data_IF_191187259904
#
_entry.id   IF_191187259904
#
_cell.length_a   1.000
_cell.length_b   1.000
_cell.length_c   1.000
_cell.angle_alpha   90.00
_cell.angle_beta   90.00
_cell.angle_gamma   90.00
#
_symmetry.space_group_name_H-M   'P 1'
#
loop_
_entity.id
_entity.type
_entity.pdbx_description
1 polymer ?
#
# COMPACT_ATOMS: atom_id res chain seq x y z
N UNK A 1 -9.10 10.98 -2.43
CA UNK A 1 -8.03 11.80 -1.65
C UNK A 1 -9.21 12.80 -1.01
N UNK A 2 -9.22 13.56 -1.02
CA UNK A 2 -10.24 14.65 -0.41
C UNK A 2 -11.80 13.92 0.35
N UNK A 3 -12.04 12.77 -0.27
CA UNK A 3 -13.20 12.40 0.34
C UNK A 3 -13.01 12.06 1.76
N UNK A 4 -11.93 10.82 1.87
CA UNK A 4 -11.79 10.09 2.98
C UNK A 4 -11.28 10.98 4.45
N UNK A 5 -10.76 11.79 3.62
CA UNK A 5 -10.24 12.99 4.77
C UNK A 5 -11.92 13.72 5.48
N UNK A 6 -12.79 14.16 4.52
CA UNK A 6 -14.14 14.35 4.99
C UNK A 6 -14.67 13.38 5.70
N UNK A 7 -14.90 11.70 5.04
CA UNK A 7 -15.28 11.06 6.14
C UNK A 7 -14.76 10.63 7.32
N UNK A 8 -13.37 10.94 6.91
CA UNK A 8 -12.20 10.50 8.63
C UNK A 8 -12.91 12.10 9.87
N UNK A 9 -13.07 13.27 8.78
CA UNK A 9 -13.24 14.27 10.27
C UNK A 9 -14.85 13.92 10.74
N UNK A 10 -15.82 13.60 9.78
CA UNK A 10 -17.13 13.37 9.95
C UNK A 10 -17.25 12.44 11.35
N UNK A 11 -16.40 11.17 10.86
CA UNK A 11 -16.54 10.14 11.79
C UNK A 11 -15.90 11.04 13.41
N UNK A 12 -15.04 11.49 13.18
CA UNK A 12 -14.29 11.80 14.24
C UNK A 12 -15.57 13.04 15.71
N UNK A 13 -16.17 13.87 14.48
CA UNK A 13 -16.98 14.18 15.31
C UNK A 13 -18.42 13.43 15.12
N UNK A 14 -18.59 12.45 14.91
CA UNK A 14 -19.28 11.62 15.65
C UNK A 14 -19.17 11.06 16.97
N UNK A 15 -17.74 11.02 16.69
CA UNK A 15 -17.17 10.23 18.00
C UNK A 15 -17.08 10.89 19.06
N UNK A 16 -16.64 12.63 18.46
CA UNK A 16 -16.81 13.24 19.95
C UNK A 16 -18.14 13.48 20.77
N UNK A 17 -19.27 13.80 19.93
CA UNK A 17 -20.53 13.73 19.65
C UNK A 17 -20.71 12.66 21.03
N UNK A 18 -20.59 11.51 20.61
CA UNK A 18 -20.82 10.15 21.47
C UNK A 18 -19.75 10.65 22.75
N UNK A 19 -19.14 10.70 23.34
CA UNK A 19 -18.37 10.54 23.96
C UNK A 19 -18.78 11.78 25.23
N UNK A 20 -19.17 13.34 24.35
CA UNK A 20 -19.38 14.15 25.35
C UNK A 20 -21.59 13.52 25.57
N UNK A 21 -22.22 13.13 24.98
CA UNK A 21 -23.59 12.61 25.76
C UNK A 21 -23.58 11.78 26.26
N UNK A 22 -22.63 10.77 26.50
CA UNK A 22 -22.09 8.99 27.18
C UNK A 22 -21.34 9.16 28.24
N UNK A 23 -21.36 9.95 29.09
CA UNK A 23 -20.33 10.52 30.60
C UNK A 23 -20.59 8.89 31.11
N UNK A 24 -21.68 8.35 30.82
CA UNK A 24 -22.12 7.02 32.41
C UNK A 24 -20.66 5.97 31.84
N UNK A 25 -20.43 5.67 33.33
CA UNK A 25 -19.64 4.38 33.72
C UNK A 25 -20.05 2.38 33.01
N UNK A 26 -19.17 2.44 32.37
CA UNK A 26 -19.62 0.95 32.50
C UNK A 26 -18.51 0.01 33.08
N UNK A 27 -19.11 -1.35 33.49
CA UNK A 27 -17.84 -2.57 33.78
C UNK A 27 -18.17 -3.29 32.33
N UNK A 28 -16.82 -3.46 32.15
CA UNK A 28 -16.61 -4.79 31.04
C UNK A 28 -16.52 -6.04 31.64
N UNK A 29 -17.24 -7.02 30.89
CA UNK A 29 -16.95 -8.22 31.22
C UNK A 29 -16.46 -8.95 29.72
N UNK A 30 -15.20 -9.45 30.18
CA UNK A 30 -14.99 -10.13 28.62
C UNK A 30 -14.06 -11.62 29.55
N UNK A 31 -14.76 -13.13 29.07
CA UNK A 31 -14.43 -13.93 29.56
C UNK A 31 -14.53 -14.07 30.77
N UNK A 32 -13.38 -14.01 31.22
CA UNK A 32 -12.89 -14.50 33.14
C UNK A 32 -12.79 -13.44 33.85
N UNK A 33 -12.31 -12.13 32.95
CA UNK A 33 -11.41 -10.85 32.88
C UNK A 33 -13.21 -9.89 33.20
N UNK A 34 -12.85 -9.27 34.31
CA UNK A 34 -14.07 -7.81 34.40
C UNK A 34 -13.15 -6.47 35.10
N UNK A 35 -13.39 -5.75 34.22
CA UNK A 35 -12.74 -4.75 34.26
C UNK A 35 -13.24 -3.63 35.63
N UNK A 36 -12.37 -2.21 36.07
CA UNK A 36 -13.01 -1.35 37.04
C UNK A 36 -14.09 -1.07 35.55
N UNK A 37 -14.80 -0.07 36.71
CA UNK A 37 -16.08 1.32 36.01
C UNK A 37 -14.72 2.03 35.44
N UNK A 38 -15.02 1.72 34.15
CA UNK A 38 -14.79 2.89 33.08
C UNK A 38 -15.72 3.62 32.05
N UNK A 39 -15.35 4.76 31.89
CA UNK A 39 -16.28 5.70 31.04
C UNK A 39 -16.77 4.79 29.65
N UNK A 40 -18.06 4.87 29.17
CA UNK A 40 -17.98 4.08 28.09
C UNK A 40 -17.17 4.87 26.83
N UNK A 41 -17.10 5.89 26.98
CA UNK A 41 -16.13 6.74 26.19
C UNK A 41 -14.58 5.89 25.64
N UNK A 42 -14.54 6.15 27.24
CA UNK A 42 -12.50 5.29 27.11
C UNK A 42 -12.82 3.74 26.03
N UNK A 43 -13.50 3.08 26.40
CA UNK A 43 -13.78 1.73 26.18
C UNK A 43 -14.56 1.70 24.40
N UNK A 44 -15.20 2.47 24.39
CA UNK A 44 -15.36 2.64 22.48
C UNK A 44 -14.65 3.63 21.43
N UNK A 45 -13.37 4.21 22.32
CA UNK A 45 -11.99 4.95 21.76
C UNK A 45 -11.09 3.77 22.07
N UNK A 46 -10.71 2.91 22.47
CA UNK A 46 -9.58 1.58 22.74
C UNK A 46 -10.18 0.74 21.40
N UNK A 47 -11.41 0.45 21.65
CA UNK A 47 -11.82 -0.32 20.34
C UNK A 47 -12.25 0.04 18.67
N UNK A 48 -12.23 1.26 18.76
CA UNK A 48 -12.32 2.10 17.46
C UNK A 48 -10.76 2.34 17.10
N UNK A 49 -9.54 2.62 17.98
CA UNK A 49 -8.32 2.30 17.78
C UNK A 49 -7.35 1.01 17.45
N UNK A 50 -8.23 -0.01 18.29
CA UNK A 50 -7.62 -1.27 18.13
C UNK A 50 -8.12 -1.67 15.87
N UNK A 51 -9.50 -1.15 15.99
CA UNK A 51 -9.56 -1.84 14.80
C UNK A 51 -9.45 -1.03 13.59
N UNK A 52 -8.59 0.12 13.83
CA UNK A 52 -7.61 1.04 12.48
C UNK A 52 -6.36 0.12 12.99
N UNK A 53 -5.78 0.05 13.99
CA UNK A 53 -4.85 -0.94 14.27
C UNK A 53 -4.78 -2.24 13.31
N UNK A 54 -5.82 -2.73 13.54
CA UNK A 54 -5.77 -4.20 12.78
C UNK A 54 -6.15 -3.89 11.60
N UNK A 55 -6.63 -2.84 11.23
CA UNK A 55 -7.02 -2.43 9.23
C UNK A 55 -5.50 -1.86 8.63
N UNK A 56 -4.58 -1.25 9.33
CA UNK A 56 -3.34 -0.61 9.32
C UNK A 56 -2.53 -2.17 8.94
N UNK A 57 -2.37 -2.85 9.88
CA UNK A 57 -1.55 -4.28 9.92
C UNK A 57 -1.88 -5.07 8.83
N UNK A 58 -3.05 -5.08 8.39
CA UNK A 58 -3.66 -6.19 7.20
C UNK A 58 -3.28 -5.59 5.79
N UNK A 59 -3.51 -4.10 5.60
CA UNK A 59 -3.10 -3.27 4.77
C UNK A 59 -1.87 -3.47 4.36
N UNK A 60 -1.27 -3.21 5.72
CA UNK A 60 0.83 -2.68 5.73
C UNK A 60 1.09 -4.50 4.99
N UNK A 61 0.36 -5.61 5.38
CA UNK A 61 1.37 -6.61 4.73
C UNK A 61 0.68 -6.67 3.30
N UNK A 62 -0.58 -6.78 2.71
CA UNK A 62 -0.99 -6.44 1.36
C UNK A 62 0.23 -5.65 0.80
N UNK A 63 0.29 -4.26 1.35
CA UNK A 63 1.11 -3.48 0.51
C UNK A 63 2.81 -3.80 0.32
N UNK A 64 3.16 -4.46 1.49
CA UNK A 64 4.51 -5.18 1.45
C UNK A 64 4.50 -6.38 0.14
N UNK A 65 3.35 -7.51 -0.18
CA UNK A 65 3.29 -8.23 -0.82
C UNK A 65 3.50 -7.15 -2.64
N UNK A 66 2.76 -6.72 -2.49
CA UNK A 66 2.78 -5.43 -3.80
C UNK A 66 3.91 -4.93 -4.08
N UNK A 67 4.74 -3.98 -3.43
CA UNK A 67 5.81 -3.52 -3.54
C UNK A 67 6.99 -4.95 -3.71
N UNK A 68 6.71 -6.00 -3.29
CA UNK A 68 7.65 -6.84 -4.00
C UNK A 68 7.43 -7.35 -5.23
N UNK A 69 6.21 -7.06 -5.92
CA UNK A 69 5.99 -7.63 -7.34
C UNK A 69 6.22 -6.60 -8.39
N UNK A 70 6.09 -5.45 -7.74
CA UNK A 70 6.76 -3.95 -8.50
C UNK A 70 8.25 -4.44 -8.82
N UNK A 71 8.87 -4.88 -7.24
CA UNK A 71 10.32 -4.74 -8.19
C UNK A 71 10.60 -6.12 -8.86
N UNK A 72 9.86 -7.13 -8.77
CA UNK A 72 10.10 -8.66 -9.32
C UNK A 72 9.91 -8.03 -11.22
N UNK A 73 8.69 -7.29 -11.26
CA UNK A 73 8.20 -6.87 -12.74
C UNK A 73 8.69 -6.44 -13.40
N UNK A 74 9.56 -5.06 -12.24
CA UNK A 74 10.51 -3.83 -12.22
C UNK A 74 11.88 -4.67 -13.31
N UNK A 75 12.29 -5.31 -12.23
CA UNK A 75 13.60 -6.13 -12.57
C UNK A 75 13.49 -6.82 -13.98
N UNK A 76 12.35 -7.68 -14.22
CA UNK A 76 12.40 -8.34 -15.51
C UNK A 76 12.33 -7.52 -16.32
N UNK A 77 11.68 -6.13 -16.69
CA UNK A 77 11.23 -5.39 -17.57
C UNK A 77 12.52 -4.62 -18.54
N UNK A 78 13.18 -4.33 -16.83
CA UNK A 78 14.79 -4.18 -17.67
C UNK A 78 15.49 -5.00 -18.46
N UNK A 79 15.64 -6.18 -17.51
CA UNK A 79 15.99 -7.64 -18.75
C UNK A 79 15.33 -7.89 -19.83
N UNK A 80 14.39 -7.40 -19.97
CA UNK A 80 13.39 -7.40 -21.57
C UNK A 80 14.02 -6.57 -22.37
N UNK A 81 13.86 -4.93 -21.83
CA UNK A 81 14.71 -3.83 -22.34
C UNK A 81 15.85 -4.32 -22.87
N UNK A 82 17.00 -4.63 -22.22
CA UNK A 82 18.17 -4.93 -22.40
C UNK A 82 18.20 -5.60 -23.72
N UNK A 83 17.43 -6.83 -23.60
CA UNK A 83 17.39 -7.84 -24.53
C UNK A 83 17.32 -7.48 -26.10
N UNK A 84 15.84 -6.85 -26.08
CA UNK A 84 15.59 -5.90 -27.11
C UNK A 84 16.66 -5.35 -27.69
N UNK A 85 17.46 -4.22 -26.62
CA UNK A 85 18.58 -3.36 -27.14
C UNK A 85 19.54 -4.23 -27.61
N UNK A 86 20.11 -5.21 -27.50
CA UNK A 86 21.06 -6.11 -27.93
C UNK A 86 20.80 -6.79 -28.93
N UNK A 87 19.54 -7.32 -29.37
CA UNK A 87 19.27 -7.96 -30.17
C UNK A 87 18.68 -6.92 -31.69
N UNK A 88 18.16 -5.95 -31.46
CA UNK A 88 18.20 -4.28 -32.58
C UNK A 88 19.54 -3.94 -32.56
N UNK A 89 20.31 -4.17 -32.07
CA UNK A 89 21.36 -3.27 -31.73
C UNK A 89 22.91 -4.23 -32.82
N UNK A 90 22.29 -5.49 -32.57
CA UNK A 90 23.31 -6.48 -33.73
C UNK A 90 23.06 -6.06 -34.84
N UNK A 91 21.05 -6.31 -34.92
CA UNK A 91 20.86 -6.31 -36.05
C UNK A 91 21.15 -4.98 -37.10
N UNK A 92 21.96 -4.22 -36.33
CA UNK A 92 22.35 -2.57 -37.06
C UNK A 92 23.56 -2.82 -37.53
N UNK A 93 24.76 -3.56 -37.18
CA UNK A 93 25.85 -4.16 -37.74
C UNK A 93 26.44 -4.75 -38.69
N UNK A 94 25.47 -5.31 -38.77
CA UNK A 94 25.11 -7.06 -39.87
C UNK A 94 24.80 -6.04 -41.29
N UNK A 95 24.69 -4.99 -40.86
CA UNK A 95 23.98 -4.77 -42.67
C UNK A 95 25.41 -2.93 -43.02
N UNK A 96 25.94 -3.28 -42.70
CA UNK A 96 27.06 -2.73 -43.80
C UNK A 96 27.52 -3.17 -45.50
N UNK A 97 27.07 -2.75 -46.22
CA UNK A 97 27.53 -3.47 -47.35
C UNK A 97 28.85 -3.23 -47.71
N UNK A 98 29.19 -5.08 -48.09
CA UNK A 98 30.63 -5.39 -49.00
C UNK A 98 30.68 -3.82 -49.81
N UNK A 99 31.21 -2.87 -49.75
CA UNK A 99 31.38 -1.80 -50.54
C UNK A 99 33.01 -2.32 -51.36
N UNK A 100 32.67 -2.66 -52.49
CA UNK A 100 33.17 -2.52 -53.96
C UNK A 100 34.92 -2.78 -53.84
N UNK A 101 35.85 -2.88 -53.72
CA UNK A 101 37.19 -2.79 -54.38
C UNK A 101 37.39 -3.90 -55.48
N UNK A 102 36.81 -3.64 -56.56
CA UNK A 102 38.31 -3.49 -57.87
C UNK A 102 37.71 -2.60 -58.74
N UNK A 103 38.39 -1.60 -59.26
CA UNK A 103 38.40 -0.18 -60.36
C UNK A 103 39.46 -0.64 -61.59
N UNK A 104 38.94 -0.21 -62.46
CA UNK A 104 39.52 -0.82 -63.95
C UNK A 104 40.86 -0.80 -64.43
N UNK A 105 40.97 -1.82 -65.25
CA UNK A 105 42.57 -1.19 -66.29
C UNK A 105 42.03 -2.24 -67.67
#
# INVERSE_FOLDING_TARGET
MQGYLIGALLFILGVAIFVFQNTSEVTVHFLSWTSPKVSLAVVVLIAALSGAVITFLIDSFRQFKIARRIKELTAENRKLQKQIKSLTGESSKESKPAENTDKPQ
#
